data_IF_717673642543
#
_entry.id   IF_717673642543
#
_cell.length_a   1.000
_cell.length_b   1.000
_cell.length_c   1.000
_cell.angle_alpha   90.00
_cell.angle_beta   90.00
_cell.angle_gamma   90.00
#
_symmetry.space_group_name_H-M   'P 1'
#
loop_
_entity.id
_entity.type
_entity.pdbx_description
1 polymer ?
#
# COMPACT_ATOMS: atom_id res chain seq x y z
N UNK A 1 -3.46 11.24 4.71
CA UNK A 1 -2.34 10.81 3.42
C UNK A 1 -2.54 10.22 2.59
N UNK A 2 -2.81 10.48 1.52
CA UNK A 2 -2.41 9.37 0.32
C UNK A 2 -2.23 7.99 0.29
N UNK A 3 -2.68 7.13 -0.41
CA UNK A 3 -2.11 5.94 -0.57
C UNK A 3 -2.21 5.12 -1.67
N UNK A 4 -1.02 4.34 -1.87
CA UNK A 4 -0.61 3.76 -3.15
C UNK A 4 -1.95 2.91 -3.22
N UNK A 5 -3.23 2.71 -4.50
CA UNK A 5 -3.40 2.32 -4.84
C UNK A 5 -3.78 1.19 -6.56
N UNK A 6 -3.91 0.50 -6.51
CA UNK A 6 -4.19 -0.28 -7.76
C UNK A 6 -5.75 0.32 -8.58
N UNK A 7 -5.33 0.94 -9.90
CA UNK A 7 -6.38 0.99 -10.67
C UNK A 7 -6.58 -0.20 -11.46
N UNK A 8 -7.81 -0.50 -11.21
CA UNK A 8 -8.46 -1.97 -12.26
C UNK A 8 -8.83 -1.64 -13.38
N UNK A 9 -8.16 -2.60 -14.59
CA UNK A 9 -8.86 -2.26 -15.92
C UNK A 9 -10.00 -2.48 -16.08
N UNK A 10 -11.06 -2.93 -15.12
CA UNK A 10 -12.59 -2.60 -15.71
C UNK A 10 -12.95 -0.97 -15.35
N UNK A 11 -11.87 -0.27 -14.87
CA UNK A 11 -12.38 0.98 -14.33
C UNK A 11 -12.55 2.10 -15.95
N UNK A 12 -11.57 1.30 -17.17
CA UNK A 12 -11.45 2.01 -18.26
C UNK A 12 -12.56 1.70 -19.52
N UNK A 13 -13.17 0.07 -18.91
CA UNK A 13 -14.41 -0.17 -19.39
C UNK A 13 -15.66 -0.10 -18.90
N UNK A 14 -15.66 0.35 -17.81
CA UNK A 14 -16.87 1.39 -16.90
C UNK A 14 -17.88 1.79 -18.26
N UNK A 15 -19.44 1.74 -18.06
CA UNK A 15 -20.25 2.59 -18.59
C UNK A 15 -20.30 4.29 -17.90
N UNK A 16 -20.10 4.16 -16.71
CA UNK A 16 -20.06 5.49 -15.93
C UNK A 16 -18.51 6.21 -16.42
N UNK A 17 -17.75 5.42 -16.46
CA UNK A 17 -16.03 5.90 -16.79
C UNK A 17 -16.18 6.69 -18.22
N UNK A 18 -16.71 6.10 -19.37
CA UNK A 18 -17.05 6.58 -20.64
C UNK A 18 -17.65 7.56 -20.79
N UNK A 19 -18.97 7.68 -20.35
CA UNK A 19 -19.56 8.71 -20.26
C UNK A 19 -19.20 10.31 -19.29
N UNK A 20 -18.08 9.57 -18.30
CA UNK A 20 -17.20 11.04 -17.54
C UNK A 20 -16.10 11.77 -18.59
N UNK A 21 -16.18 12.89 -18.11
CA UNK A 21 -15.44 13.88 -18.87
C UNK A 21 -13.68 13.75 -18.72
N UNK A 22 -12.92 13.76 -19.17
CA UNK A 22 -11.47 13.32 -18.49
C UNK A 22 -10.67 13.92 -17.17
N UNK A 23 -11.22 15.29 -16.98
CA UNK A 23 -11.53 15.94 -15.47
C UNK A 23 -12.14 15.00 -14.50
N UNK A 24 -12.95 14.44 -14.78
CA UNK A 24 -13.75 14.38 -13.81
C UNK A 24 -13.81 12.36 -13.25
N UNK A 25 -13.12 12.15 -14.20
CA UNK A 25 -12.26 11.09 -14.25
C UNK A 25 -10.77 10.95 -13.48
N UNK A 26 -9.95 12.04 -13.82
CA UNK A 26 -8.84 12.60 -12.83
C UNK A 26 -9.08 12.86 -11.87
N UNK A 27 -10.23 13.38 -11.24
CA UNK A 27 -10.47 13.88 -9.95
C UNK A 27 -10.85 12.97 -9.20
N UNK A 28 -12.10 12.05 -10.09
CA UNK A 28 -12.29 10.38 -9.18
C UNK A 28 -10.88 9.69 -8.64
N UNK A 29 -10.09 9.44 -9.79
CA UNK A 29 -8.73 8.40 -9.75
C UNK A 29 -7.98 9.50 -8.18
N UNK A 30 -7.80 10.73 -8.17
CA UNK A 30 -7.53 11.42 -6.90
C UNK A 30 -8.21 11.04 -5.65
N UNK A 31 -9.44 11.44 -5.93
CA UNK A 31 -10.15 11.13 -4.29
C UNK A 31 -10.10 9.81 -4.06
N UNK A 32 -10.29 8.70 -4.92
CA UNK A 32 -9.57 7.27 -4.86
C UNK A 32 -8.60 7.15 -3.88
N UNK A 33 -7.41 7.53 -4.23
CA UNK A 33 -6.42 7.69 -3.79
C UNK A 33 -6.09 8.28 -2.41
N UNK A 34 -6.84 9.12 -2.07
CA UNK A 34 -7.10 9.99 -1.20
C UNK A 34 -7.92 9.54 -0.13
N UNK A 35 -8.69 8.92 -0.42
CA UNK A 35 -9.70 8.40 0.60
C UNK A 35 -9.47 7.18 1.44
N UNK A 36 -9.58 6.86 2.30
CA UNK A 36 -9.23 6.05 4.18
C UNK A 36 -9.88 3.93 3.47
N UNK A 37 -9.47 3.49 4.09
CA UNK A 37 -9.61 1.92 4.26
C UNK A 37 -10.90 1.37 3.76
N UNK A 38 -12.47 2.72 3.62
CA UNK A 38 -13.54 2.44 3.55
C UNK A 38 -14.12 3.63 2.70
N UNK A 39 -13.11 3.87 1.44
CA UNK A 39 -13.77 4.61 0.57
C UNK A 39 -14.23 6.04 1.41
N UNK A 40 -13.85 6.79 2.38
CA UNK A 40 -14.15 7.81 2.76
C UNK A 40 -13.18 8.77 3.29
N UNK A 41 -13.23 10.21 3.13
CA UNK A 41 -12.61 11.23 3.12
C UNK A 41 -12.80 12.53 3.96
N UNK A 42 -12.17 13.22 4.37
CA UNK A 42 -12.39 14.73 4.90
C UNK A 42 -11.89 15.50 3.45
N UNK A 43 -12.36 16.48 3.29
CA UNK A 43 -11.70 16.99 2.67
C UNK A 43 -12.40 18.72 2.32
N UNK A 44 -11.31 19.55 1.87
CA UNK A 44 -11.59 20.80 2.06
C UNK A 44 -12.03 21.09 0.29
N UNK A 45 -12.66 22.33 -0.80
CA UNK A 45 -12.66 22.36 -1.76
C UNK A 45 -11.09 22.72 -2.56
N UNK A 46 -10.24 23.96 -1.46
CA UNK A 46 -8.89 23.59 -2.25
C UNK A 46 -8.11 22.44 -1.79
N UNK A 47 -7.95 22.09 -0.69
CA UNK A 47 -6.91 21.12 -0.38
C UNK A 47 -7.24 19.57 -1.83
N UNK A 48 -8.40 19.64 -2.20
CA UNK A 48 -8.43 18.42 -3.25
C UNK A 48 -8.67 18.89 -4.57
N UNK A 49 -8.58 20.16 -5.15
CA UNK A 49 -8.36 20.49 -5.61
C UNK A 49 -6.71 21.08 -6.33
N UNK A 50 -6.29 21.32 -5.54
CA UNK A 50 -4.44 21.44 -5.58
C UNK A 50 -3.57 20.11 -5.06
N UNK A 51 -4.30 18.96 -4.53
CA UNK A 51 -4.07 17.92 -4.96
C UNK A 51 -4.18 17.19 -6.18
N UNK A 52 -5.35 17.17 -6.92
CA UNK A 52 -6.11 16.79 -8.11
C UNK A 52 -5.66 17.37 -9.22
N UNK A 53 -4.89 18.63 -9.38
CA UNK A 53 -5.01 19.63 -9.88
C UNK A 53 -3.39 20.18 -9.66
N UNK A 54 -2.26 19.91 -9.44
CA UNK A 54 -1.48 20.86 -8.84
C UNK A 54 -1.07 21.74 -10.45
N UNK A 55 -0.94 23.16 -9.69
CA UNK A 55 -0.37 23.94 -10.88
C UNK A 55 -1.50 24.24 -12.00
N UNK A 56 -2.92 23.23 -12.14
CA UNK A 56 -4.46 23.85 -13.30
C UNK A 56 -4.40 25.33 -12.80
N UNK A 57 -4.63 25.91 -13.43
CA UNK A 57 -4.87 27.72 -13.11
C UNK A 57 -6.31 27.62 -14.19
N UNK A 58 -6.51 26.53 -14.79
CA UNK A 58 -7.48 26.83 -16.17
C UNK A 58 -8.82 25.90 -16.00
N UNK A 59 -10.07 26.31 -16.62
CA UNK A 59 -11.14 25.53 -16.71
C UNK A 59 -10.78 24.12 -16.67
N UNK A 60 -11.28 23.31 -16.43
CA UNK A 60 -12.59 23.19 -15.02
C UNK A 60 -11.74 23.06 -13.49
N UNK A 61 -10.26 23.43 -13.58
CA UNK A 61 -9.60 23.33 -12.48
C UNK A 61 -9.90 24.93 -11.88
N UNK A 62 -9.99 25.77 -12.20
CA UNK A 62 -10.68 26.91 -10.87
C UNK A 62 -11.67 26.68 -9.44
N UNK A 63 -11.31 27.71 -9.02
CA UNK A 63 -12.36 27.57 -7.70
C UNK A 63 -14.45 27.73 -8.46
N UNK A 64 -14.46 28.56 -9.34
CA UNK A 64 -15.56 28.30 -9.43
C UNK A 64 -16.46 27.12 -10.28
N UNK A 65 -15.55 26.68 -10.99
CA UNK A 65 -15.71 25.50 -12.17
C UNK A 65 -15.51 24.21 -11.36
N UNK A 66 -14.48 23.74 -10.38
CA UNK A 66 -14.98 22.79 -9.64
C UNK A 66 -15.78 22.56 -9.31
N UNK A 67 -17.10 23.08 -8.78
CA UNK A 67 -18.37 22.61 -7.74
C UNK A 67 -19.16 21.73 -8.96
N UNK A 68 -19.08 22.30 -10.41
CA UNK A 68 -19.57 21.76 -11.51
C UNK A 68 -18.52 19.91 -11.78
N UNK A 69 -17.48 20.18 -11.68
CA UNK A 69 -17.00 19.05 -11.85
C UNK A 69 -16.64 17.95 -10.45
N UNK A 70 -17.21 18.28 -9.15
CA UNK A 70 -17.61 17.79 -8.34
C UNK A 70 -18.89 16.89 -8.46
N UNK A 71 -19.97 17.89 -9.05
CA UNK A 71 -21.45 17.31 -9.55
C UNK A 71 -21.08 16.40 -10.77
N UNK A 72 -20.54 16.28 -11.85
CA UNK A 72 -20.15 15.36 -12.62
C UNK A 72 -19.59 13.99 -11.85
N UNK A 73 -18.54 14.31 -10.95
CA UNK A 73 -18.17 13.38 -10.82
C UNK A 73 -19.11 12.56 -9.55
N UNK A 74 -20.31 12.78 -8.86
CA UNK A 74 -21.13 12.51 -8.13
C UNK A 74 -22.09 11.39 -9.25
N UNK A 75 -22.01 12.33 -10.16
CA UNK A 75 -23.20 12.08 -11.34
C UNK A 75 -22.92 10.45 -11.83
N UNK A 76 -21.45 10.80 -12.15
CA UNK A 76 -20.86 9.23 -13.13
C UNK A 76 -20.15 8.21 -11.69
N UNK A 77 -19.82 8.19 -10.90
CA UNK A 77 -19.75 7.36 -9.94
C UNK A 77 -20.29 7.51 -8.61
N UNK A 78 -21.36 7.98 -8.86
CA UNK A 78 -22.70 7.80 -7.50
C UNK A 78 -21.74 8.01 -5.67
N UNK A 79 -20.37 9.61 -6.23
CA UNK A 79 -19.74 9.50 -4.93
C UNK A 79 -20.42 10.57 -4.48
N UNK A 80 -20.82 10.43 -3.06
CA UNK A 80 -21.82 10.50 -2.04
C UNK A 80 -20.74 12.21 -1.16
N UNK A 81 -21.52 13.29 -1.38
CA UNK A 81 -20.55 14.41 -0.40
C UNK A 81 -21.40 15.09 0.58
N UNK A 82 -21.33 14.76 1.73
CA UNK A 82 -22.07 15.23 2.87
C UNK A 82 -21.22 16.40 3.57
N UNK A 83 -21.83 16.80 4.64
CA UNK A 83 -21.14 17.68 5.99
C UNK A 83 -21.38 16.53 7.24
N UNK A 84 -21.05 16.21 7.96
CA UNK A 84 -21.05 15.85 9.22
C UNK A 84 -20.21 16.74 10.71
N UNK A 85 -20.80 17.43 11.68
CA UNK A 85 -20.76 18.33 12.68
C UNK A 85 -19.84 19.31 11.93
N UNK A 86 -20.21 20.00 10.56
CA UNK A 86 -19.59 20.93 10.22
C UNK A 86 -18.54 20.87 9.44
N UNK A 87 -18.06 19.65 9.36
CA UNK A 87 -16.96 19.40 8.50
C UNK A 87 -17.10 18.57 7.21
N UNK A 88 -16.81 18.60 5.74
CA UNK A 88 -16.91 17.97 4.22
C UNK A 88 -15.88 16.58 4.65
N UNK A 89 -16.83 15.67 4.13
CA UNK A 89 -16.55 14.20 3.61
C UNK A 89 -17.09 13.99 2.56
N UNK A 90 -16.83 12.68 1.72
CA UNK A 90 -17.17 11.82 0.86
C UNK A 90 -16.94 10.39 0.91
N UNK A 91 -18.16 10.27 -0.12
CA UNK A 91 -17.96 8.92 0.46
C UNK A 91 -17.89 7.84 -0.78
N UNK A 92 -17.25 6.64 -1.38
CA UNK A 92 -17.38 6.39 -2.39
C UNK A 92 -18.00 4.91 -2.39
N UNK A 93 -19.29 4.57 -2.90
CA UNK A 93 -20.10 3.65 -2.42
C UNK A 93 -19.45 2.37 -3.05
N UNK A 94 -19.32 2.23 -4.35
CA UNK A 94 -18.58 0.90 -4.65
C UNK A 94 -16.80 0.60 -4.30
N UNK A 95 -16.71 1.47 -3.06
CA UNK A 95 -15.55 1.27 -2.19
C UNK A 95 -14.89 -0.31 -2.22
N UNK A 96 -15.88 -1.27 -1.71
CA UNK A 96 -15.60 -2.60 -1.44
C UNK A 96 -15.67 -3.45 -3.09
N UNK A 97 -15.88 -3.37 -3.76
CA UNK A 97 -15.82 -3.78 -4.90
C UNK A 97 -14.34 -3.75 -5.31
N UNK A 98 -13.82 -2.20 -5.61
CA UNK A 98 -12.47 -1.87 -6.22
C UNK A 98 -11.45 -2.22 -5.59
N UNK A 99 -11.65 -2.08 -4.16
CA UNK A 99 -10.25 -2.20 -2.96
C UNK A 99 -10.66 -3.43 -2.20
N UNK A 100 -10.09 -4.39 -2.12
CA UNK A 100 -9.91 -5.71 -0.97
C UNK A 100 -8.64 -5.28 -0.06
N UNK A 101 -8.96 -4.43 1.20
CA UNK A 101 -7.94 -3.88 2.33
C UNK A 101 -7.69 -5.25 3.11
N UNK A 102 -6.18 -5.99 3.57
CA UNK A 102 -6.71 -7.01 4.11
C UNK A 102 -6.36 -7.33 5.35
N UNK A 103 -5.58 -5.62 5.81
CA UNK A 103 -6.08 -4.98 6.95
C UNK A 103 -6.39 -3.61 7.15
N UNK A 104 -7.51 -3.28 7.65
CA UNK A 104 -8.10 -1.80 7.59
C UNK A 104 -7.89 -1.54 8.79
N UNK A 105 -7.22 -0.13 8.48
CA UNK A 105 -7.33 0.66 9.72
C UNK A 105 -8.53 0.91 10.79
N UNK A 106 -8.60 1.34 12.01
CA UNK A 106 -9.82 1.27 12.55
C UNK A 106 -10.77 2.90 11.96
N UNK A 107 -12.09 2.65 11.77
CA UNK A 107 -12.59 3.34 11.31
C UNK A 107 -12.36 4.78 11.51
N UNK A 108 -12.49 5.70 10.82
CA UNK A 108 -12.19 7.48 11.24
C UNK A 108 -13.06 8.39 10.79
N UNK A 109 -13.75 7.92 9.88
CA UNK A 109 -14.86 9.32 9.73
C UNK A 109 -15.96 8.80 9.62
N UNK A 110 -16.82 9.85 9.56
CA UNK A 110 -18.55 9.31 9.31
C UNK A 110 -18.91 8.70 8.59
N UNK A 111 -20.04 8.08 8.09
CA UNK A 111 -20.60 7.66 7.20
C UNK A 111 -21.92 8.54 6.24
N UNK A 112 -21.80 8.91 5.50
CA UNK A 112 -22.84 9.71 4.99
C UNK A 112 -24.28 9.38 5.34
N UNK A 113 -24.29 8.27 5.75
CA UNK A 113 -26.06 7.33 6.43
C UNK A 113 -25.82 7.93 7.82
N UNK A 114 -24.84 8.86 8.52
CA UNK A 114 -25.03 8.94 9.78
C UNK A 114 -26.07 9.86 10.34
N UNK A 115 -26.19 9.89 11.51
CA UNK A 115 -27.32 10.96 11.82
C UNK A 115 -27.13 12.40 11.87
N UNK A 116 -25.86 12.58 12.38
CA UNK A 116 -25.51 14.42 12.42
C UNK A 116 -24.94 14.90 10.28
N UNK A 117 -24.91 13.32 9.58
CA UNK A 117 -24.78 13.87 8.11
C UNK A 117 -25.59 14.30 7.40
N UNK A 118 -25.33 15.41 6.63
CA UNK A 118 -26.56 15.69 5.72
C UNK A 118 -26.05 15.93 4.27
N UNK A 119 -26.52 16.55 3.10
CA UNK A 119 -25.97 16.34 2.02
C UNK A 119 -25.09 17.78 1.77
N UNK A 120 -24.00 17.96 1.03
CA UNK A 120 -22.93 18.86 0.63
C UNK A 120 -24.14 20.05 -0.31
N UNK A 121 -24.74 21.27 0.15
CA UNK A 121 -25.28 22.03 -0.08
C UNK A 121 -24.39 22.96 -1.03
N UNK A 122 -23.25 23.03 -1.22
CA UNK A 122 -22.02 23.99 -2.03
C UNK A 122 -21.91 23.14 -3.30
N UNK A 123 -22.19 21.73 -3.75
CA UNK A 123 -22.14 21.03 -4.92
C UNK A 123 -23.80 20.88 -5.80
N UNK A 124 -23.88 21.68 -7.00
CA UNK A 124 -24.95 21.83 -7.43
C UNK A 124 -25.58 20.85 -7.89
N UNK A 125 -26.55 20.61 -7.77
CA UNK A 125 -27.84 19.46 -7.50
C UNK A 125 -28.05 18.51 -6.16
N UNK A 126 -27.70 18.91 -5.27
CA UNK A 126 -27.55 18.11 -3.96
C UNK A 126 -28.55 18.13 -3.46
N UNK A 127 -29.98 17.77 -3.42
CA UNK A 127 -31.68 18.52 -3.10
C UNK A 127 -32.02 17.47 -2.20
N UNK A 128 -31.83 17.64 -0.59
CA UNK A 128 -32.79 17.30 -0.16
C UNK A 128 -32.99 17.67 1.33
N UNK A 129 -33.90 18.88 1.38
CA UNK A 129 -34.70 19.17 2.38
C UNK A 129 -33.97 20.00 3.37
N UNK A 130 -34.27 21.74 3.33
CA UNK A 130 -34.72 22.49 4.29
C UNK A 130 -34.04 22.65 5.45
N UNK A 131 -33.14 23.39 5.98
CA UNK A 131 -33.31 24.49 7.24
C UNK A 131 -32.33 25.81 6.90
N UNK A 132 -32.60 26.95 7.03
CA UNK A 132 -31.88 28.04 6.89
C UNK A 132 -31.00 28.80 8.16
N UNK A 133 -30.35 28.76 7.68
CA UNK A 133 -29.46 29.99 9.13
C UNK A 133 -28.05 29.67 9.58
N UNK A 134 -26.82 30.30 9.42
CA UNK A 134 -26.51 30.64 10.60
C UNK A 134 -25.08 30.83 10.35
N UNK A 135 -24.20 31.33 9.43
CA UNK A 135 -22.69 31.89 9.66
C UNK A 135 -22.19 31.64 10.71
N UNK A 136 -21.18 30.88 11.22
CA UNK A 136 -19.71 31.85 12.22
C UNK A 136 -18.14 30.97 11.66
N UNK A 137 -17.81 32.40 11.66
CA UNK A 137 -16.38 32.37 10.94
C UNK A 137 -15.71 31.75 12.19
N UNK A 138 -15.01 30.98 13.12
CA UNK A 138 -13.93 30.97 14.31
C UNK A 138 -12.90 30.22 13.61
N UNK A 139 -11.75 30.75 13.96
CA UNK A 139 -10.64 30.77 13.90
C UNK A 139 -10.29 29.66 15.20
N UNK A 140 -9.76 28.24 14.70
CA UNK A 140 -9.41 27.47 16.06
C UNK A 140 -7.83 26.88 15.78
N UNK A 141 -7.13 27.89 16.30
CA UNK A 141 -6.06 27.58 16.98
C UNK A 141 -5.81 26.07 17.33
N UNK A 142 -5.41 24.88 17.09
CA UNK A 142 -5.41 23.59 17.81
C UNK A 142 -3.83 22.90 17.55
N UNK A 143 -3.03 23.38 18.74
CA UNK A 143 -1.90 22.90 19.12
C UNK A 143 -1.27 21.18 18.65
N UNK A 144 -0.35 20.53 18.17
CA UNK A 144 0.50 19.76 18.02
C UNK A 144 1.41 19.54 18.77
N UNK A 145 1.47 18.47 19.78
CA UNK A 145 2.36 18.15 20.66
C UNK A 145 3.54 17.39 19.94
N UNK A 146 4.91 17.64 20.83
CA UNK A 146 5.82 17.09 19.81
C UNK A 146 6.05 15.77 20.81
N UNK A 147 6.77 14.63 20.28
CA UNK A 147 7.45 13.44 20.61
C UNK A 147 6.40 11.92 20.21
N UNK A 148 7.19 11.26 20.08
CA UNK A 148 8.38 10.58 20.33
C UNK A 148 8.94 9.08 19.53
N UNK A 149 10.26 8.75 19.59
CA UNK A 149 10.33 7.38 18.53
C UNK A 149 9.98 6.36 19.64
N UNK A 150 10.36 4.84 19.22
CA UNK A 150 10.63 3.77 19.70
C UNK A 150 9.47 2.96 19.03
N UNK A 151 9.84 1.59 18.43
CA UNK A 151 9.75 0.66 19.28
C UNK A 151 8.09 -0.26 19.77
N UNK A 152 7.81 -1.15 18.87
CA UNK A 152 7.83 -2.73 19.00
C UNK A 152 7.16 -2.80 20.46
N UNK A 153 5.82 -3.36 20.58
CA UNK A 153 5.72 -4.77 20.40
C UNK A 153 4.30 -5.44 20.93
N UNK A 154 3.82 -6.90 19.93
CA UNK A 154 3.33 -7.57 21.13
C UNK A 154 2.21 -7.40 21.24
N UNK A 155 0.53 -7.85 20.92
CA UNK A 155 -0.61 -8.28 21.69
C UNK A 155 -1.27 -8.53 20.78
N UNK A 156 -1.49 -10.41 20.29
CA UNK A 156 -2.79 -10.78 20.44
C UNK A 156 -2.61 -12.17 21.38
N UNK A 157 -3.50 -12.43 22.39
CA UNK A 157 -3.88 -13.24 23.27
C UNK A 157 -4.76 -13.84 22.59
N UNK A 158 -5.02 -15.55 22.64
CA UNK A 158 -5.92 -16.82 23.23
C UNK A 158 -6.83 -16.76 22.15
N UNK A 159 -7.24 -17.98 22.07
CA UNK A 159 -7.92 -18.83 21.31
C UNK A 159 -7.78 -19.57 20.24
N UNK A 160 -7.71 -20.82 20.10
CA UNK A 160 -8.83 -21.96 20.50
C UNK A 160 -7.89 -23.00 21.06
N UNK A 161 -8.65 -23.42 22.38
CA UNK A 161 -8.79 -25.00 22.59
C UNK A 161 -9.77 -25.77 21.63
N UNK A 162 -9.24 -26.59 21.43
CA UNK A 162 -10.38 -27.82 20.60
C UNK A 162 -10.04 -28.38 19.32
N UNK A 163 -9.07 -29.14 19.65
CA UNK A 163 -8.40 -30.42 18.78
C UNK A 163 -7.62 -31.15 18.43
N UNK A 164 -6.78 -30.62 19.88
CA UNK A 164 -5.46 -31.45 20.43
C UNK A 164 -5.28 -32.85 21.09
N UNK A 165 -6.55 -33.16 21.85
CA UNK A 165 -6.64 -34.49 22.15
C UNK A 165 -6.86 -36.24 21.66
N UNK A 166 -6.70 -36.06 20.68
CA UNK A 166 -6.80 -36.58 19.59
C UNK A 166 -5.42 -37.76 18.77
N UNK A 167 -4.78 -36.36 19.18
CA UNK A 167 -3.19 -37.22 18.40
C UNK A 167 -2.06 -36.85 19.27
N UNK A 168 -2.26 -37.49 20.27
CA UNK A 168 -1.19 -37.39 21.92
C UNK A 168 -1.11 -39.01 21.72
N UNK A 169 -1.51 -39.75 20.91
CA UNK A 169 -1.55 -41.51 21.34
C UNK A 169 -0.55 -41.72 20.25
N UNK A 170 -0.32 -41.59 19.53
CA UNK A 170 0.27 -41.87 18.16
C UNK A 170 1.16 -41.39 17.55
N UNK A 171 2.01 -41.02 18.18
CA UNK A 171 3.27 -40.32 17.72
C UNK A 171 5.10 -40.55 18.68
N UNK A 172 4.51 -40.85 20.12
CA UNK A 172 5.40 -41.21 21.12
C UNK A 172 6.35 -42.57 20.45
N UNK A 173 6.19 -43.47 19.42
CA UNK A 173 7.26 -44.53 19.38
C UNK A 173 7.40 -44.40 17.79
N UNK A 174 8.09 -43.73 17.36
CA UNK A 174 9.34 -43.24 16.09
C UNK A 174 10.83 -42.15 16.66
N UNK A 175 11.68 -43.12 16.67
CA UNK A 175 13.10 -42.39 16.32
C UNK A 175 13.75 -41.76 17.09
N UNK A 176 14.08 -42.09 18.34
CA UNK A 176 15.64 -41.84 18.45
C UNK A 176 16.34 -41.36 17.52
N UNK A 177 17.55 -40.60 18.18
CA UNK A 177 18.72 -40.17 17.57
C UNK A 177 19.54 -40.25 16.24
N UNK A 178 19.44 -39.36 15.63
CA UNK A 178 19.98 -38.55 14.72
C UNK A 178 20.95 -37.31 15.20
N UNK A 179 21.96 -37.48 16.34
CA UNK A 179 22.17 -35.69 16.56
C UNK A 179 21.90 -34.97 14.89
N UNK A 180 20.94 -34.14 14.41
CA UNK A 180 20.70 -32.97 13.50
C UNK A 180 21.57 -32.49 12.95
N UNK A 181 22.82 -32.89 12.56
CA UNK A 181 23.90 -32.25 11.93
C UNK A 181 23.66 -30.78 10.76
N UNK A 182 22.69 -31.11 10.22
CA UNK A 182 22.24 -30.24 9.31
C UNK A 182 21.63 -28.72 10.10
N UNK A 183 20.93 -29.41 11.10
CA UNK A 183 20.23 -28.15 11.96
C UNK A 183 21.64 -27.37 12.51
N UNK A 184 22.64 -27.90 13.17
CA UNK A 184 24.04 -27.26 14.01
C UNK A 184 24.83 -26.46 12.79
N UNK A 185 24.88 -27.11 11.13
CA UNK A 185 25.27 -26.70 9.95
C UNK A 185 24.67 -25.15 9.73
N UNK A 186 23.66 -25.49 9.18
CA UNK A 186 22.84 -24.01 8.91
C UNK A 186 23.31 -22.86 10.46
N UNK A 187 23.00 -23.26 11.73
CA UNK A 187 23.13 -22.56 12.45
C UNK A 187 24.68 -22.33 12.45
N UNK A 188 25.62 -22.41 12.39
CA UNK A 188 26.88 -22.22 12.69
C UNK A 188 27.26 -21.54 10.97
N UNK A 189 26.96 -21.91 10.47
CA UNK A 189 26.78 -20.46 8.77
C UNK A 189 25.84 -19.64 9.41
N UNK A 190 24.78 -19.38 9.65
CA UNK A 190 24.27 -18.29 10.34
C UNK A 190 25.26 -17.40 11.30
N UNK A 191 25.38 -18.33 12.46
CA UNK A 191 26.59 -17.44 13.38
C UNK A 191 27.87 -16.51 12.66
N UNK A 192 28.35 -17.67 11.63
CA UNK A 192 29.92 -16.83 10.56
C UNK A 192 29.43 -15.59 10.10
N UNK A 193 28.03 -15.85 9.37
CA UNK A 193 27.74 -14.67 8.54
C UNK A 193 27.07 -13.33 8.93
N UNK A 194 26.36 -13.47 10.67
CA UNK A 194 26.08 -12.35 11.45
C UNK A 194 27.24 -11.65 11.85
N UNK A 195 28.78 -12.65 12.08
CA UNK A 195 30.09 -12.12 12.72
C UNK A 195 31.00 -11.84 11.67
N UNK A 196 30.70 -11.42 10.61
CA UNK A 196 30.89 -11.26 9.22
C UNK A 196 30.24 -9.90 8.94
N UNK A 197 29.05 -9.78 9.30
CA UNK A 197 28.98 -8.11 9.22
C UNK A 197 29.16 -7.77 10.43
N UNK A 198 29.98 -7.87 11.45
CA UNK A 198 30.05 -7.20 12.54
C UNK A 198 28.94 -7.01 13.10
N UNK A 199 27.84 -8.16 13.39
CA UNK A 199 27.13 -8.43 14.71
C UNK A 199 27.22 -9.01 15.52
N UNK A 200 26.44 -9.11 16.59
CA UNK A 200 26.64 -9.73 17.73
C UNK A 200 26.38 -11.37 17.06
N UNK A 201 26.82 -12.33 17.78
CA UNK A 201 26.33 -13.75 17.66
C UNK A 201 25.14 -14.17 18.15
N UNK A 202 24.47 -14.38 17.72
CA UNK A 202 22.82 -14.71 18.51
C UNK A 202 23.80 -16.03 19.59
N UNK A 203 22.47 -15.83 20.39
CA UNK A 203 22.34 -17.10 21.63
C UNK A 203 22.00 -18.21 20.93
N UNK A 204 22.66 -19.33 21.20
CA UNK A 204 22.25 -20.64 20.64
C UNK A 204 21.41 -21.44 21.77
N UNK A 205 20.41 -20.18 21.83
CA UNK A 205 18.82 -21.04 23.08
C UNK A 205 18.57 -22.13 21.59
N UNK A 206 17.46 -23.01 22.85
CA UNK A 206 16.42 -24.14 22.23
C UNK A 206 15.51 -23.20 20.80
N UNK A 207 15.26 -22.56 20.97
CA UNK A 207 13.95 -21.51 20.26
C UNK A 207 14.46 -21.32 18.86
N UNK A 208 16.07 -20.75 18.89
CA UNK A 208 16.68 -20.68 17.54
C UNK A 208 16.91 -22.40 16.81
N UNK A 209 17.44 -23.14 17.59
CA UNK A 209 17.40 -24.98 17.32
C UNK A 209 16.05 -25.53 16.92
N UNK A 210 14.88 -24.57 17.37
CA UNK A 210 13.45 -25.04 17.01
C UNK A 210 13.25 -24.68 16.14
N UNK A 211 13.67 -23.23 15.55
CA UNK A 211 13.53 -22.36 14.61
C UNK A 211 13.78 -23.06 13.07
N UNK A 212 15.12 -23.53 12.70
CA UNK A 212 15.97 -24.34 11.98
C UNK A 212 15.36 -25.47 11.67
N UNK A 213 14.56 -26.21 12.78
CA UNK A 213 14.39 -27.51 13.07
C UNK A 213 12.71 -27.30 11.83
N UNK A 214 12.06 -26.78 12.32
CA UNK A 214 10.67 -26.14 11.95
C UNK A 214 11.00 -26.12 10.90
N UNK A 215 11.78 -25.23 10.45
CA UNK A 215 12.18 -25.14 8.84
C UNK A 215 11.95 -26.15 7.59
N UNK A 216 12.95 -27.12 8.45
CA UNK A 216 13.55 -28.21 7.25
C UNK A 216 12.14 -29.00 7.63
N UNK A 217 11.12 -29.32 8.97
CA UNK A 217 10.50 -30.70 9.25
C UNK A 217 9.15 -29.85 9.18
N UNK A 218 8.91 -29.09 9.44
CA UNK A 218 7.51 -28.38 9.37
C UNK A 218 6.95 -27.85 8.02
N UNK A 219 7.48 -26.73 7.78
CA UNK A 219 7.70 -25.78 6.80
C UNK A 219 7.92 -26.76 5.31
N UNK A 220 8.76 -27.94 5.28
CA UNK A 220 9.34 -28.28 4.40
C UNK A 220 9.98 -27.41 3.37
N UNK A 221 10.97 -26.86 4.26
CA UNK A 221 12.12 -25.85 3.26
C UNK A 221 13.36 -27.05 3.10
N UNK A 222 14.38 -26.75 1.89
CA UNK A 222 15.55 -27.75 2.24
C UNK A 222 16.24 -26.83 2.41
N UNK A 223 17.14 -27.91 3.06
CA UNK A 223 18.82 -27.30 4.19
C UNK A 223 19.43 -26.22 3.16
N UNK A 224 19.65 -26.85 1.41
CA UNK A 224 20.18 -25.77 0.73
C UNK A 224 19.73 -24.13 0.09
N UNK A 225 18.52 -24.01 0.42
CA UNK A 225 17.42 -22.85 0.32
C UNK A 225 17.49 -22.06 1.80
N UNK A 226 17.62 -22.72 2.87
CA UNK A 226 17.95 -22.22 3.71
C UNK A 226 19.26 -21.83 3.78
N UNK A 227 20.40 -22.32 3.65
CA UNK A 227 21.77 -21.87 3.32
C UNK A 227 21.67 -20.67 2.30
N UNK A 228 20.92 -20.77 1.25
CA UNK A 228 20.74 -19.87 -0.10
C UNK A 228 20.17 -18.65 0.74
N UNK A 229 19.40 -18.70 1.43
CA UNK A 229 18.47 -17.46 2.33
C UNK A 229 19.39 -16.66 3.53
N UNK A 230 20.15 -17.58 4.21
CA UNK A 230 21.31 -17.19 4.89
C UNK A 230 22.30 -16.22 3.98
N UNK A 231 23.57 -16.97 3.11
CA UNK A 231 24.34 -16.19 2.55
C UNK A 231 23.35 -15.02 1.85
N UNK A 232 22.06 -14.72 1.14
CA UNK A 232 21.79 -13.96 0.61
C UNK A 232 21.61 -12.69 1.20
N UNK A 233 21.06 -12.78 2.83
CA UNK A 233 20.50 -11.84 3.49
C UNK A 233 21.80 -11.51 4.27
N UNK A 234 22.71 -12.33 4.08
CA UNK A 234 24.00 -11.24 4.39
C UNK A 234 24.88 -10.61 3.94
N UNK A 235 24.45 -10.92 2.43
CA UNK A 235 24.97 -9.97 1.54
C UNK A 235 24.13 -8.42 0.68
N UNK A 236 22.94 -8.42 1.47
CA UNK A 236 21.83 -7.70 1.57
C UNK A 236 21.87 -6.29 2.27
N UNK A 237 22.00 -5.28 1.63
CA UNK A 237 21.95 -4.05 2.59
C UNK A 237 20.74 -3.30 3.99
N UNK A 238 19.54 -4.27 3.41
CA UNK A 238 18.19 -4.27 3.78
C UNK A 238 18.12 -5.63 4.70
N UNK A 239 18.65 -6.60 4.27
CA UNK A 239 18.21 -7.84 5.50
C UNK A 239 19.55 -7.95 6.12
N UNK A 240 20.42 -8.20 5.88
CA UNK A 240 21.83 -8.26 7.12
C UNK A 240 21.38 -7.86 8.34
N UNK A 241 20.48 -6.56 8.82
CA UNK A 241 20.41 -5.85 9.52
C UNK A 241 19.05 -6.39 10.47
N UNK A 242 18.33 -6.98 9.46
CA UNK A 242 17.05 -7.84 9.88
C UNK A 242 16.98 -9.30 10.41
N UNK A 243 18.22 -9.67 9.80
CA UNK A 243 18.23 -11.49 9.89
C UNK A 243 19.46 -11.69 11.22
N UNK A 244 19.08 -11.09 12.49
CA UNK A 244 19.99 -11.34 13.38
C UNK A 244 19.75 -13.00 14.06
N UNK A 245 19.28 -13.56 13.87
CA UNK A 245 19.09 -15.00 14.52
C UNK A 245 17.85 -16.29 13.97
N UNK A 246 18.27 -17.41 14.09
CA UNK A 246 17.63 -18.17 13.54
C UNK A 246 15.76 -18.17 13.62
N UNK A 247 15.58 -17.49 14.72
CA UNK A 247 14.08 -17.27 14.68
C UNK A 247 13.41 -16.09 13.74
N UNK A 248 14.13 -15.06 13.75
CA UNK A 248 14.14 -14.27 12.66
C UNK A 248 14.42 -14.59 11.44
N UNK A 249 14.70 -15.35 11.28
CA UNK A 249 15.05 -16.33 9.34
C UNK A 249 13.84 -16.32 9.17
N UNK A 250 13.47 -17.76 10.27
CA UNK A 250 12.29 -18.17 10.08
C UNK A 250 11.13 -17.23 9.58
N UNK A 251 10.80 -16.33 10.60
CA UNK A 251 9.65 -15.37 10.84
C UNK A 251 9.79 -14.43 9.25
N UNK A 252 10.78 -13.96 8.39
CA UNK A 252 10.84 -13.48 7.38
C UNK A 252 11.08 -14.99 6.51
N UNK A 253 11.33 -15.71 6.40
CA UNK A 253 11.51 -16.42 5.02
C UNK A 253 11.09 -16.05 4.09
N UNK A 254 9.43 -16.04 4.32
CA UNK A 254 9.02 -15.84 2.81
C UNK A 254 9.04 -14.48 2.03
N UNK A 255 9.13 -13.15 3.13
CA UNK A 255 9.73 -12.01 2.69
C UNK A 255 10.75 -11.89 1.46
N UNK A 256 11.88 -12.61 2.15
CA UNK A 256 13.37 -12.64 2.19
C UNK A 256 13.30 -13.27 0.52
N UNK A 257 12.66 -14.72 0.63
CA UNK A 257 12.68 -15.49 -0.61
C UNK A 257 11.92 -14.36 -1.99
N UNK A 258 10.94 -13.73 -1.85
CA UNK A 258 10.22 -13.07 -2.26
C UNK A 258 10.81 -12.02 -3.32
N UNK A 259 11.80 -10.86 -1.72
CA UNK A 259 12.71 -9.75 -2.73
C UNK A 259 13.84 -10.86 -3.32
N UNK A 260 14.49 -11.57 -2.72
CA UNK A 260 15.76 -12.40 -3.68
C UNK A 260 15.23 -12.47 -5.25
N UNK A 261 14.21 -13.26 -5.46
CA UNK A 261 13.21 -13.54 -6.56
C UNK A 261 13.50 -12.26 -7.43
N UNK A 262 12.72 -10.59 -6.88
CA UNK A 262 12.64 -9.65 -6.79
C UNK A 262 13.65 -9.06 -7.93
N UNK A 263 14.83 -9.30 -7.10
CA UNK A 263 15.89 -8.87 -6.94
C UNK A 263 16.66 -9.24 -8.31
N UNK A 264 16.87 -10.73 -8.38
CA UNK A 264 17.60 -11.55 -9.46
C UNK A 264 16.63 -11.67 -10.67
N UNK A 265 15.48 -11.27 -10.73
CA UNK A 265 14.79 -11.10 -11.80
C UNK A 265 14.78 -9.69 -12.69
N UNK A 266 15.75 -9.04 -11.94
CA UNK A 266 15.97 -7.77 -12.38
C UNK A 266 16.79 -7.33 -14.17
N UNK A 267 16.88 -8.33 -14.76
CA UNK A 267 17.62 -8.58 -15.96
C UNK A 267 16.90 -8.60 -17.12
N UNK A 268 15.51 -8.09 -16.64
CA UNK A 268 14.73 -8.32 -17.98
C UNK A 268 14.92 -6.46 -18.02
N UNK A 269 15.15 -5.77 -19.00
CA UNK A 269 14.83 -4.80 -19.59
C UNK A 269 13.63 -4.47 -19.61
N UNK A 270 13.07 -3.15 -19.27
CA UNK A 270 11.47 -2.87 -18.64
C UNK A 270 11.11 -3.03 -19.80
N UNK A 271 9.70 -3.63 -20.34
CA UNK A 271 8.66 -3.03 -21.83
C UNK A 271 8.80 -1.63 -21.66
N UNK A 272 9.20 -0.86 -20.57
CA UNK A 272 9.28 0.50 -21.87
C UNK A 272 10.88 0.35 -22.62
N UNK A 273 11.65 -0.18 -22.04
CA UNK A 273 13.26 0.57 -22.49
C UNK A 273 12.92 -0.93 -23.94
N UNK A 274 12.55 -1.91 -23.95
CA UNK A 274 12.00 -2.94 -25.29
C UNK A 274 11.23 -2.13 -25.88
N UNK A 275 9.90 -1.89 -25.96
CA UNK A 275 9.29 -0.97 -26.57
C UNK A 275 10.21 0.33 -27.29
N UNK A 276 10.72 1.18 -26.23
CA UNK A 276 11.43 2.03 -26.78
C UNK A 276 12.91 2.16 -27.80
N UNK A 277 13.08 0.75 -27.68
CA UNK A 277 14.17 0.30 -28.95
C UNK A 277 13.15 -0.36 -30.09
N UNK A 278 12.22 -0.76 -30.13
CA UNK A 278 11.24 -1.43 -31.10
C UNK A 278 10.84 -0.23 -31.48
N UNK A 279 10.26 1.12 -31.14
CA UNK A 279 10.08 2.80 -31.56
C UNK A 279 11.10 2.89 -32.82
N UNK A 280 12.05 3.20 -31.69
CA UNK A 280 13.45 3.50 -32.66
C UNK A 280 14.07 2.80 -33.89
N UNK A 281 13.61 1.37 -34.09
CA UNK A 281 14.21 0.81 -35.03
C UNK A 281 12.67 1.05 -35.78
N UNK A 282 11.29 1.10 -35.65
CA UNK A 282 10.01 1.09 -36.37
C UNK A 282 10.01 2.45 -36.70
N UNK A 283 10.28 3.68 -35.91
CA UNK A 283 9.97 4.79 -36.41
C UNK A 283 11.11 5.91 -36.78
N UNK A 284 12.23 5.25 -36.29
CA UNK A 284 13.34 6.58 -35.99
C UNK A 284 13.65 7.57 -37.13
N UNK A 285 13.66 7.10 -38.67
CA UNK A 285 13.63 8.23 -39.43
C UNK A 285 12.57 9.05 -39.49
N UNK A 286 11.37 8.71 -39.20
CA UNK A 286 9.91 9.75 -39.70
C UNK A 286 9.75 10.58 -38.25
N UNK A 287 10.17 10.20 -37.49
CA UNK A 287 10.02 10.93 -35.97
C UNK A 287 10.77 11.97 -36.15
N UNK A 288 11.96 11.96 -36.50
CA UNK A 288 13.01 13.10 -36.75
C UNK A 288 12.58 14.27 -37.48
N UNK A 289 11.83 14.53 -38.48
CA UNK A 289 11.34 14.69 -39.38
C UNK A 289 9.79 15.69 -39.00
N UNK A 290 9.68 15.25 -37.92
CA UNK A 290 7.86 15.55 -37.61
C UNK A 290 7.74 16.34 -36.25
N UNK A 291 8.91 16.57 -35.69
CA UNK A 291 8.83 17.47 -34.57
C UNK A 291 9.64 18.60 -35.08
N UNK A 292 8.93 19.75 -35.08
CA UNK A 292 9.69 21.28 -35.44
C UNK A 292 10.48 21.58 -34.49
N UNK A 293 11.62 21.84 -35.01
CA UNK A 293 12.93 22.35 -34.51
C UNK A 293 12.14 23.76 -33.27
N UNK A 294 12.16 23.00 -32.29
CA UNK A 294 11.93 24.53 -31.21
C UNK A 294 13.25 25.26 -31.49
N UNK A 295 13.32 26.36 -32.49
CA UNK A 295 14.35 27.31 -32.66
C UNK A 295 14.50 28.12 -31.19
N UNK A 296 15.95 27.85 -30.78
CA UNK A 296 16.46 28.98 -30.26
C UNK A 296 16.27 29.87 -30.09
N UNK A 297 15.65 30.87 -29.55
CA UNK A 297 15.56 32.17 -29.61
C UNK A 297 15.05 32.97 -28.09
N UNK A 298 15.73 33.23 -27.28
CA UNK A 298 15.74 33.60 -26.48
C UNK A 298 17.10 34.73 -26.55
N UNK A 299 16.69 35.84 -27.41
CA UNK A 299 17.50 36.85 -27.64
C UNK A 299 17.34 37.88 -26.88
N UNK A 300 18.24 38.26 -25.41
CA UNK A 300 18.61 39.43 -24.65
C UNK A 300 17.50 40.07 -23.83
#
# INVERSE_FOLDING_TARGET
MARIRTIKPEFWRSPSTAAASPWARLLFIAMWSWADDYGRAEWTPRELLGFAFPHDSESPCTDADFPRLLAEVRDAFEVEFYTNRGRRFYEIPSWSEHQKTERRAGDKFPRATDPDSSSDQGIPGGGGTTAESGGFSSRSLGKVPPGTGEQGNRGKGTGEREQGKRAKALSSEVAEATPRHDVEELLDLLDAEIEANGAKKPKRNKANRDAIRLMLDRDHIPAADIAGAIRWSAKDTFWRSNILSASKLREKYDQLRLDAQRKSGGGQKSKAAQNADRYREEFGDEYARSVPALDAGFGV
#
